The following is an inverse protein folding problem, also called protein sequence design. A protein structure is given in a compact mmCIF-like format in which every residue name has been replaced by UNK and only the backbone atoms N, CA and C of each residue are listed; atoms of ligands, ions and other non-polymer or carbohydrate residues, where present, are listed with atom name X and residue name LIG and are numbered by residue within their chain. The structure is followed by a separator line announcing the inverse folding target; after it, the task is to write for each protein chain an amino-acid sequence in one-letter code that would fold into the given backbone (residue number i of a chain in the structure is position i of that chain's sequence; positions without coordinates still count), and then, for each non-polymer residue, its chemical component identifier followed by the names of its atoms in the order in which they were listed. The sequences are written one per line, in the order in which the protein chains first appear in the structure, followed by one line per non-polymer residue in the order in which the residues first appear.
data_IF_341840749343
#
_entry.id   IF_341840749343
#
_cell.length_a   1.000
_cell.length_b   1.000
_cell.length_c   1.000
_cell.angle_alpha   90.00
_cell.angle_beta   90.00
_cell.angle_gamma   90.00
#
_symmetry.space_group_name_H-M   'P 1'
#
loop_
_entity.id
_entity.type
_entity.pdbx_description
1 polymer ?
#
# COMPACT_ATOMS: atom_id res chain seq x y z
N UNK A 1 -49.58 13.45 -54.90
CA UNK A 1 -51.13 13.62 -54.17
C UNK A 1 -50.14 14.78 -53.46
N UNK A 2 -50.92 15.84 -53.08
CA UNK A 2 -51.40 16.61 -52.19
C UNK A 2 -49.79 16.91 -50.65
N UNK A 3 -49.98 18.62 -51.30
CA UNK A 3 -48.74 19.64 -50.16
C UNK A 3 -49.47 19.64 -48.96
N UNK A 4 -48.86 19.75 -47.77
CA UNK A 4 -48.65 20.92 -46.84
C UNK A 4 -47.38 21.18 -46.39
N UNK A 5 -47.36 22.74 -45.77
CA UNK A 5 -46.38 23.37 -45.02
C UNK A 5 -45.74 22.86 -43.15
N UNK A 6 -44.96 23.26 -42.62
CA UNK A 6 -45.29 23.46 -40.82
C UNK A 6 -44.10 23.90 -40.36
N UNK A 7 -43.96 24.82 -39.89
CA UNK A 7 -43.11 25.45 -38.86
C UNK A 7 -42.77 24.91 -37.28
N UNK A 8 -41.29 24.94 -36.62
CA UNK A 8 -41.29 25.45 -35.69
C UNK A 8 -40.48 24.31 -34.39
N UNK A 9 -39.77 24.64 -33.65
CA UNK A 9 -39.61 24.22 -32.15
C UNK A 9 -40.34 24.62 -31.28
N UNK A 10 -40.43 22.92 -30.25
CA UNK A 10 -40.46 23.74 -28.93
C UNK A 10 -39.71 22.54 -27.75
N UNK A 11 -39.05 22.59 -27.20
CA UNK A 11 -38.39 22.68 -25.79
C UNK A 11 -39.85 21.78 -24.78
N UNK A 12 -39.15 20.21 -24.53
CA UNK A 12 -40.16 19.74 -23.07
C UNK A 12 -38.91 19.57 -22.55
N UNK A 13 -38.83 20.09 -21.54
CA UNK A 13 -38.37 20.13 -20.28
C UNK A 13 -39.37 19.43 -19.57
N UNK A 14 -39.07 17.83 -19.60
CA UNK A 14 -39.75 17.09 -18.01
C UNK A 14 -38.89 16.27 -17.28
N UNK A 15 -38.12 16.68 -16.24
CA UNK A 15 -39.70 17.15 -15.17
C UNK A 15 -39.23 15.48 -14.26
N UNK A 16 -38.12 14.98 -13.75
CA UNK A 16 -38.48 13.57 -12.68
C UNK A 16 -39.58 14.14 -11.86
N UNK A 17 -40.32 13.20 -12.66
CA UNK A 17 -41.65 13.53 -11.80
C UNK A 17 -41.63 11.80 -10.99
N UNK A 18 -40.97 12.08 -9.55
CA UNK A 18 -40.97 11.14 -8.36
C UNK A 18 -42.45 9.94 -8.50
N UNK A 19 -42.40 9.31 -9.07
CA UNK A 19 -43.29 8.00 -8.97
C UNK A 19 -43.07 6.66 -7.92
N UNK A 20 -42.86 6.93 -6.80
CA UNK A 20 -42.79 5.76 -5.80
C UNK A 20 -43.91 4.88 -5.51
N UNK A 21 -43.47 3.61 -6.39
CA UNK A 21 -44.40 2.38 -6.45
C UNK A 21 -43.61 0.89 -5.89
N UNK A 22 -43.29 0.95 -4.72
CA UNK A 22 -43.52 -0.35 -4.24
C UNK A 22 -43.59 -1.96 -4.74
N UNK A 23 -43.13 -2.73 -5.75
CA UNK A 23 -43.50 -3.81 -5.92
C UNK A 23 -42.52 -4.90 -5.23
N UNK A 24 -42.53 -5.41 -3.75
CA UNK A 24 -41.61 -5.89 -3.46
C UNK A 24 -41.81 -7.39 -3.84
N UNK A 25 -40.18 -7.43 -4.49
CA UNK A 25 -39.45 -8.92 -5.09
C UNK A 25 -38.29 -9.09 -3.85
N UNK A 26 -38.63 -9.99 -2.97
CA UNK A 26 -37.32 -10.60 -2.34
C UNK A 26 -36.35 -11.20 -2.62
N UNK A 27 -34.77 -10.28 -2.81
CA UNK A 27 -33.74 -11.05 -3.26
C UNK A 27 -33.32 -10.54 -1.88
N UNK A 28 -32.38 -11.51 -1.36
CA UNK A 28 -31.67 -11.70 0.13
C UNK A 28 -30.78 -10.47 0.14
N UNK A 29 -31.04 -9.08 0.23
CA UNK A 29 -29.77 -8.48 1.07
C UNK A 29 -29.74 -8.10 2.21
N UNK A 30 -29.08 -8.94 3.02
CA UNK A 30 -28.54 -9.05 4.28
C UNK A 30 -28.22 -7.26 4.65
N UNK A 31 -29.45 -6.45 5.33
CA UNK A 31 -29.30 -5.37 5.69
C UNK A 31 -28.80 -5.68 7.22
N UNK A 32 -27.89 -5.54 7.42
CA UNK A 32 -27.06 -5.45 8.57
C UNK A 32 -26.14 -3.77 8.39
N UNK A 33 -27.10 -3.19 9.43
CA UNK A 33 -26.19 -1.82 10.11
C UNK A 33 -24.51 -1.82 10.72
N UNK A 34 -23.64 -1.95 9.49
CA UNK A 34 -21.86 -2.24 9.71
C UNK A 34 -21.43 -0.75 10.72
N UNK A 35 -22.49 0.24 10.81
CA UNK A 35 -22.27 1.66 11.55
C UNK A 35 -22.54 1.70 13.29
N UNK A 36 -22.50 2.27 13.95
CA UNK A 36 -22.65 2.82 14.51
C UNK A 36 -24.00 3.99 14.70
N UNK A 37 -25.27 3.65 15.06
CA UNK A 37 -26.10 4.60 14.52
C UNK A 37 -26.03 6.22 14.88
N UNK A 38 -25.21 6.59 15.85
CA UNK A 38 -24.79 7.74 16.20
C UNK A 38 -24.46 9.39 15.31
N UNK A 39 -23.99 8.54 13.78
CA UNK A 39 -23.08 10.02 12.77
C UNK A 39 -23.27 9.56 11.75
N UNK A 40 -24.70 9.02 10.78
CA UNK A 40 -25.10 9.12 10.12
C UNK A 40 -25.89 10.05 9.06
N UNK A 41 -25.29 11.09 10.03
CA UNK A 41 -25.87 12.84 9.32
C UNK A 41 -24.58 13.70 9.28
N UNK A 42 -23.82 13.28 9.20
CA UNK A 42 -22.79 13.95 8.48
C UNK A 42 -21.80 13.87 6.85
N UNK A 43 -22.85 12.99 6.26
CA UNK A 43 -22.73 12.48 4.86
C UNK A 43 -22.72 13.82 4.08
N UNK A 44 -21.35 14.21 3.46
CA UNK A 44 -21.29 15.51 2.44
C UNK A 44 -21.89 14.52 1.14
N UNK A 45 -22.58 15.56 0.48
CA UNK A 45 -23.56 14.96 -0.66
C UNK A 45 -22.47 14.26 -1.63
N UNK A 46 -22.41 13.78 -2.37
CA UNK A 46 -21.36 12.66 -3.18
C UNK A 46 -21.32 13.15 -4.81
N UNK A 47 -20.34 13.35 -5.24
CA UNK A 47 -20.02 13.29 -6.82
C UNK A 47 -20.81 12.31 -7.36
N UNK A 48 -21.46 11.55 -7.23
CA UNK A 48 -21.57 10.62 -7.71
C UNK A 48 -23.33 9.97 -8.09
N UNK A 49 -23.14 9.76 -9.44
CA UNK A 49 -24.73 10.41 -10.34
C UNK A 49 -25.41 8.67 -10.33
N UNK A 50 -24.81 7.58 -9.93
CA UNK A 50 -25.90 6.59 -9.66
C UNK A 50 -26.10 5.62 -8.19
N UNK A 51 -27.08 4.75 -8.31
CA UNK A 51 -27.27 3.84 -7.56
C UNK A 51 -25.95 3.16 -6.86
N UNK A 52 -25.52 2.80 -7.59
CA UNK A 52 -24.10 1.77 -7.67
C UNK A 52 -23.20 2.45 -7.03
N UNK A 53 -22.96 3.96 -7.47
CA UNK A 53 -21.88 4.71 -7.00
C UNK A 53 -21.88 5.15 -5.59
N UNK A 54 -23.83 4.87 -5.23
CA UNK A 54 -23.62 5.39 -3.90
C UNK A 54 -23.18 4.10 -3.05
N UNK A 55 -23.33 2.81 -3.36
CA UNK A 55 -22.54 1.54 -2.62
C UNK A 55 -21.01 1.70 -2.66
N UNK A 56 -20.35 2.24 -3.72
CA UNK A 56 -19.11 2.74 -3.91
C UNK A 56 -18.63 3.70 -3.10
N UNK A 57 -19.36 4.95 -2.53
CA UNK A 57 -19.47 5.74 -2.07
C UNK A 57 -19.21 5.31 -0.30
N UNK A 58 -19.84 4.72 -0.07
CA UNK A 58 -20.85 4.28 1.23
C UNK A 58 -19.58 3.00 1.88
N UNK A 59 -18.79 2.33 0.81
CA UNK A 59 -18.06 1.32 0.90
C UNK A 59 -16.23 2.29 1.46
N UNK A 60 -15.85 3.12 0.31
CA UNK A 60 -14.93 4.58 0.84
C UNK A 60 -14.92 4.72 2.16
N UNK A 61 -16.24 5.10 2.53
CA UNK A 61 -16.16 5.84 3.69
C UNK A 61 -16.27 4.95 5.16
N UNK A 62 -16.83 3.96 4.80
CA UNK A 62 -16.43 3.36 5.74
C UNK A 62 -15.30 2.31 6.11
N UNK A 63 -14.39 2.38 4.89
CA UNK A 63 -13.05 1.66 4.80
C UNK A 63 -12.58 2.98 4.99
N UNK A 64 -12.26 4.63 5.38
CA UNK A 64 -11.73 5.68 5.48
C UNK A 64 -11.86 5.62 7.23
N UNK A 65 -13.55 5.37 7.69
CA UNK A 65 -13.54 5.63 9.02
C UNK A 65 -12.54 4.20 10.17
N UNK A 66 -13.01 2.74 9.10
CA UNK A 66 -12.25 2.17 9.44
C UNK A 66 -10.16 2.35 9.43
N UNK A 67 -9.42 2.47 8.52
CA UNK A 67 -8.41 3.25 8.56
C UNK A 67 -8.17 4.64 9.63
N UNK A 68 -9.65 5.42 10.06
CA UNK A 68 -9.14 6.00 11.18
C UNK A 68 -9.10 5.83 12.52
N UNK A 69 -9.14 4.24 13.03
CA UNK A 69 -9.79 3.23 14.26
C UNK A 69 -8.39 3.01 14.72
N UNK A 70 -8.21 3.42 16.06
CA UNK A 70 -6.90 3.30 16.38
C UNK A 70 -6.95 2.30 18.02
N UNK A 71 -5.71 1.66 18.40
CA UNK A 71 -5.16 0.92 19.43
C UNK A 71 -6.81 -0.57 19.18
N UNK A 72 -6.98 -1.25 20.22
CA UNK A 72 -7.66 -2.17 20.80
C UNK A 72 -9.10 -2.02 19.64
N UNK A 73 -9.75 -1.15 19.56
CA UNK A 73 -11.35 -1.11 18.53
C UNK A 73 -10.92 -1.41 17.12
N UNK A 74 -9.44 -0.40 17.05
CA UNK A 74 -9.17 -1.46 15.51
C UNK A 74 -8.64 -2.75 15.21
N UNK A 75 -8.42 -3.53 16.27
CA UNK A 75 -7.67 -4.81 16.15
C UNK A 75 -9.41 -5.66 16.01
N UNK A 76 -10.07 -5.00 16.97
CA UNK A 76 -11.29 -5.58 16.93
C UNK A 76 -12.28 -5.93 15.85
N UNK A 77 -12.34 -4.62 15.28
CA UNK A 77 -12.93 -4.83 13.97
C UNK A 77 -12.46 -5.32 12.69
N UNK A 78 -10.58 -5.05 12.75
CA UNK A 78 -9.96 -5.83 12.01
C UNK A 78 -10.53 -7.51 12.21
N UNK A 79 -10.43 -7.79 13.07
CA UNK A 79 -10.21 -9.45 13.15
C UNK A 79 -11.78 -10.07 12.85
N UNK A 80 -13.29 -8.91 13.21
CA UNK A 80 -14.43 -9.06 12.98
C UNK A 80 -14.93 -9.20 11.50
N UNK A 81 -13.45 -8.12 10.45
CA UNK A 81 -14.07 -8.06 9.54
C UNK A 81 -13.30 -9.66 8.36
N UNK A 82 -11.80 -9.77 9.36
CA UNK A 82 -11.37 -10.99 8.84
C UNK A 82 -12.38 -12.57 9.19
N UNK A 83 -13.08 -12.18 10.56
CA UNK A 83 -13.95 -13.75 10.47
C UNK A 83 -14.48 -14.19 9.34
N UNK A 84 -15.78 -13.44 9.18
CA UNK A 84 -16.83 -12.43 8.30
C UNK A 84 -16.15 -13.26 7.08
N UNK A 85 -15.53 -12.33 6.57
CA UNK A 85 -14.68 -13.13 5.27
C UNK A 85 -14.74 -14.42 5.01
N UNK A 86 -13.81 -14.97 6.02
CA UNK A 86 -13.54 -16.49 6.17
C UNK A 86 -15.03 -17.51 6.34
N UNK A 87 -15.53 -16.54 7.19
CA UNK A 87 -17.24 -17.64 7.41
C UNK A 87 -17.98 -17.47 6.41
N UNK A 88 -18.43 -16.33 5.67
CA UNK A 88 -19.94 -15.97 5.07
C UNK A 88 -19.30 -16.36 3.34
N UNK A 89 -18.34 -17.38 2.97
CA UNK A 89 -17.92 -17.50 1.77
C UNK A 89 -17.36 -16.10 1.06
N UNK A 90 -16.46 -15.65 1.76
CA UNK A 90 -15.52 -14.41 1.48
C UNK A 90 -17.00 -13.03 0.58
N UNK A 91 -17.47 -12.79 1.59
CA UNK A 91 -18.56 -11.39 1.31
C UNK A 91 -17.31 -10.59 0.89
N UNK A 92 -17.31 -10.11 -0.43
CA UNK A 92 -16.80 -9.45 -0.84
C UNK A 92 -16.57 -8.07 -0.28
N UNK A 93 -17.52 -7.45 0.30
CA UNK A 93 -17.67 -6.00 0.71
C UNK A 93 -16.43 -6.06 2.06
N UNK A 94 -16.23 -7.67 3.12
CA UNK A 94 -16.13 -7.81 4.05
C UNK A 94 -14.45 -7.72 3.65
N UNK A 95 -14.08 -8.71 2.57
CA UNK A 95 -12.24 -8.62 2.21
C UNK A 95 -11.93 -7.28 1.65
N UNK A 96 -12.93 -6.59 0.51
CA UNK A 96 -12.01 -5.05 0.25
C UNK A 96 -12.24 -4.20 1.65
N UNK A 97 -12.91 -3.72 2.65
CA UNK A 97 -12.69 -3.05 3.35
C UNK A 97 -11.36 -3.79 4.44
N UNK A 98 -11.18 -5.56 4.73
CA UNK A 98 -9.89 -5.63 5.65
C UNK A 98 -8.93 -5.34 4.34
N UNK A 99 -8.63 -5.02 3.02
CA UNK A 99 -7.30 -4.98 2.17
C UNK A 99 -7.26 -3.13 2.63
N UNK A 100 -7.86 -2.82 2.20
CA UNK A 100 -8.07 -1.14 2.44
C UNK A 100 -7.74 -0.03 3.62
N UNK A 101 -8.78 -0.81 4.27
CA UNK A 101 -8.27 0.04 5.64
C UNK A 101 -7.57 -0.33 7.03
N UNK A 102 -7.03 -1.63 6.28
CA UNK A 102 -5.69 -2.08 7.41
C UNK A 102 -4.87 -2.04 6.31
N UNK A 103 -3.81 -0.89 6.41
CA UNK A 103 -2.77 -0.86 5.25
C UNK A 103 -0.84 -0.80 6.58
N UNK A 104 -1.69 -0.71 8.03
CA UNK A 104 -0.25 -0.61 8.50
C UNK A 104 0.47 -1.75 8.89
N UNK A 105 1.44 -0.89 10.22
CA UNK A 105 2.11 -2.47 10.63
C UNK A 105 1.23 -3.00 11.56
N UNK A 106 0.30 -2.37 12.08
CA UNK A 106 -0.37 -2.95 13.27
C UNK A 106 -1.87 -3.54 12.30
N UNK A 107 -1.70 -4.16 11.18
CA UNK A 107 -2.98 -4.48 10.87
C UNK A 107 -3.05 -6.25 10.96
N UNK A 108 -4.18 -6.82 11.14
CA UNK A 108 -5.01 -8.05 11.23
C UNK A 108 -3.91 -9.16 10.10
N UNK A 109 -3.86 -8.32 8.67
CA UNK A 109 -3.64 -9.43 7.51
C UNK A 109 -2.15 -8.71 7.01
N UNK A 110 -1.40 -10.49 6.24
CA UNK A 110 -0.39 -9.91 5.75
C UNK A 110 -0.36 -9.08 4.50
N UNK A 111 0.57 -8.35 4.04
CA UNK A 111 1.19 -8.43 3.00
C UNK A 111 0.85 -9.09 1.89
N UNK A 112 0.96 -10.21 1.62
CA UNK A 112 0.48 -11.84 1.49
C UNK A 112 -0.93 -11.76 1.29
N UNK A 113 -1.50 -11.46 2.38
CA UNK A 113 -2.99 -12.14 2.81
C UNK A 113 -4.01 -10.45 1.96
N UNK A 114 -3.14 -9.75 1.99
CA UNK A 114 -3.97 -8.58 1.50
C UNK A 114 -4.27 -9.15 -0.45
N UNK A 115 -2.86 -9.18 -0.87
CA UNK A 115 -2.81 -9.26 -2.24
C UNK A 115 -3.77 -10.41 -1.99
N UNK A 116 -3.48 -11.82 -1.65
CA UNK A 116 -4.60 -12.81 -2.24
C UNK A 116 -5.96 -12.36 -1.95
N UNK A 117 -6.82 -11.40 -1.09
CA UNK A 117 -7.77 -10.75 -0.79
C UNK A 117 -8.57 -10.29 -2.45
N UNK A 118 -7.13 -9.60 -2.50
CA UNK A 118 -7.69 -8.64 -3.91
C UNK A 118 -7.62 -9.61 -4.85
N UNK A 119 -6.61 -10.33 -5.23
CA UNK A 119 -6.64 -11.51 -6.15
C UNK A 119 -7.92 -12.16 -6.42
N UNK A 120 -8.42 -12.98 -5.33
CA UNK A 120 -9.92 -13.36 -5.68
C UNK A 120 -10.95 -12.90 -5.50
N UNK A 121 -10.95 -11.42 -4.96
CA UNK A 121 -11.85 -10.39 -5.54
C UNK A 121 -12.08 -9.81 -7.23
N UNK A 122 -10.72 -9.73 -7.46
CA UNK A 122 -10.60 -9.11 -8.66
C UNK A 122 -11.26 -10.15 -9.67
N UNK A 123 -11.34 -11.88 -9.56
CA UNK A 123 -11.69 -12.89 -10.34
C UNK A 123 -13.29 -12.98 -9.99
N UNK A 124 -14.28 -12.27 -9.18
CA UNK A 124 -15.12 -12.05 -9.24
C UNK A 124 -15.92 -11.24 -9.71
N UNK A 125 -17.10 -11.73 -10.89
CA UNK A 125 -17.64 -11.01 -11.66
C UNK A 125 -18.77 -9.36 -10.90
N UNK A 126 -18.73 -9.62 -9.26
CA UNK A 126 -19.56 -8.83 -8.61
C UNK A 126 -19.10 -7.46 -8.29
N UNK A 127 -18.07 -7.02 -8.66
CA UNK A 127 -17.27 -5.57 -8.58
C UNK A 127 -17.69 -5.17 -9.22
N UNK A 128 -18.00 -3.36 -9.77
CA UNK A 128 -17.96 -2.58 -10.75
C UNK A 128 -17.03 -2.37 -11.32
N UNK A 129 -16.47 -1.75 -11.80
CA UNK A 129 -15.67 -1.15 -13.12
C UNK A 129 -14.57 -0.66 -12.16
N UNK A 130 -14.96 0.39 -11.71
CA UNK A 130 -14.15 1.23 -10.28
C UNK A 130 -13.64 0.33 -9.48
N UNK A 131 -14.63 -0.41 -8.34
CA UNK A 131 -13.56 -1.00 -7.82
C UNK A 131 -12.48 -2.20 -8.19
N UNK A 132 -12.63 -2.78 -9.39
CA UNK A 132 -12.33 -3.66 -10.09
C UNK A 132 -10.74 -3.28 -10.58
N UNK A 133 -10.67 -2.01 -11.24
CA UNK A 133 -9.63 -0.50 -11.49
C UNK A 133 -9.00 -0.48 -10.49
N UNK A 134 -9.21 -0.23 -9.28
CA UNK A 134 -8.83 0.41 -8.19
C UNK A 134 -8.08 -0.86 -6.98
N UNK A 135 -8.84 -2.05 -7.33
CA UNK A 135 -7.85 -3.39 -6.87
C UNK A 135 -6.77 -3.65 -8.02
N UNK A 136 -7.05 -3.88 -9.10
CA UNK A 136 -6.01 -3.84 -10.05
C UNK A 136 -4.56 -2.89 -9.84
N UNK A 137 -4.94 -1.48 -9.26
CA UNK A 137 -3.22 -0.51 -9.12
C UNK A 137 -3.56 -1.09 -7.86
N UNK A 138 -4.02 -1.42 -7.18
CA UNK A 138 -3.47 -1.82 -5.71
C UNK A 138 -2.60 -3.01 -5.41
N UNK A 139 -2.71 -3.97 -6.28
CA UNK A 139 -1.94 -5.42 -6.50
C UNK A 139 -0.35 -4.88 -6.94
N UNK A 140 -0.77 -3.94 -8.16
CA UNK A 140 0.14 -3.70 -8.80
C UNK A 140 1.02 -2.81 -7.69
N UNK A 141 0.96 -1.87 -6.86
CA UNK A 141 1.50 -0.90 -6.15
C UNK A 141 2.06 -2.36 -4.60
N UNK A 142 1.43 -3.24 -4.82
CA UNK A 142 1.76 -4.49 -3.61
C UNK A 142 2.93 -5.00 -4.39
N UNK A 143 2.78 -4.91 -5.22
CA UNK A 143 4.11 -5.72 -6.23
C UNK A 143 5.68 -4.96 -6.62
N UNK A 144 5.02 -3.93 -6.52
CA UNK A 144 6.31 -2.87 -6.70
C UNK A 144 6.93 -2.40 -5.05
N UNK A 145 6.34 -2.76 -4.29
CA UNK A 145 6.80 -3.02 -2.61
C UNK A 145 7.65 -4.05 -2.58
N UNK A 146 7.22 -5.30 -2.92
CA UNK A 146 7.83 -6.39 -2.76
C UNK A 146 9.18 -6.56 -3.76
N UNK A 147 9.09 -6.01 -4.43
CA UNK A 147 10.20 -5.50 -5.30
C UNK A 147 11.52 -4.92 -4.74
N UNK A 148 10.88 -4.12 -4.13
CA UNK A 148 11.21 -2.94 -3.59
C UNK A 148 12.30 -2.88 -2.25
N UNK A 149 10.98 -3.69 -1.73
CA UNK A 149 11.68 -4.53 -0.31
C UNK A 149 12.95 -5.27 -0.79
N UNK A 150 13.01 -6.22 -1.68
CA UNK A 150 14.14 -7.03 -2.06
C UNK A 150 15.18 -6.57 -2.54
N UNK A 151 15.44 -5.07 -3.06
CA UNK A 151 16.24 -4.96 -3.78
C UNK A 151 17.10 -3.83 -2.86
N UNK A 152 16.08 -3.57 -1.57
CA UNK A 152 16.30 -3.07 -0.15
C UNK A 152 17.49 -3.78 0.84
N UNK A 153 16.77 -5.09 0.54
CA UNK A 153 17.78 -5.84 1.08
C UNK A 153 18.81 -6.94 0.62
N UNK A 154 19.07 -6.53 -0.98
CA UNK A 154 20.45 -7.03 -1.42
C UNK A 154 21.19 -5.68 -1.55
N UNK A 155 21.25 -4.31 -1.77
CA UNK A 155 21.78 -3.63 -1.35
C UNK A 155 22.19 -3.33 0.28
N UNK A 156 21.73 -3.96 0.91
CA UNK A 156 21.72 -3.76 2.60
C UNK A 156 22.89 -4.27 2.78
N UNK A 157 23.04 -6.01 1.92
CA UNK A 157 24.14 -6.80 2.00
C UNK A 157 25.07 -6.49 1.24
N UNK A 158 25.45 -5.74 0.25
CA UNK A 158 26.18 -4.79 -0.10
C UNK A 158 27.07 -4.36 0.16
N UNK A 159 26.11 -2.73 0.99
CA UNK A 159 26.86 -2.08 1.71
C UNK A 159 27.42 -2.94 3.20
N UNK A 160 26.84 -3.81 3.97
CA UNK A 160 27.92 -4.62 4.80
C UNK A 160 29.17 -4.92 4.32
N UNK A 161 28.86 -5.44 3.04
CA UNK A 161 30.08 -6.38 2.26
C UNK A 161 31.43 -5.16 1.99
N UNK A 162 30.74 -4.07 1.64
CA UNK A 162 31.68 -3.18 1.07
C UNK A 162 32.61 -2.11 2.70
N UNK A 163 31.75 -2.26 3.62
CA UNK A 163 32.45 -2.23 4.22
C UNK A 163 32.95 -2.65 5.62
N UNK A 164 33.03 -3.98 5.37
CA UNK A 164 33.61 -4.98 5.87
C UNK A 164 35.03 -5.20 5.23
N UNK A 165 35.21 -4.28 3.93
CA UNK A 165 36.29 -4.36 3.00
C UNK A 165 37.21 -3.48 3.30
N UNK A 166 35.89 -2.39 3.37
CA UNK A 166 36.81 -1.11 4.10
C UNK A 166 37.57 -0.98 4.94
N UNK A 167 36.84 -1.49 6.07
CA UNK A 167 37.53 -1.91 7.43
C UNK A 167 38.48 -2.96 6.96
N UNK A 168 38.90 -3.79 6.73
CA UNK A 168 39.98 -4.68 6.52
C UNK A 168 41.28 -3.75 5.75
N UNK A 169 41.02 -2.97 4.84
CA UNK A 169 41.89 -2.20 4.26
C UNK A 169 42.79 -1.16 4.89
N UNK A 170 41.78 -1.14 6.11
CA UNK A 170 41.98 0.07 6.79
C UNK A 170 42.88 -0.60 7.67
N UNK A 171 43.21 -1.71 8.29
CA UNK A 171 43.69 -2.44 9.03
C UNK A 171 44.59 -2.27 8.33
N UNK A 172 44.94 -2.78 7.12
CA UNK A 172 46.22 -3.26 6.26
C UNK A 172 47.22 -2.57 5.99
N UNK A 173 46.53 -1.24 5.82
CA UNK A 173 46.91 0.59 5.44
C UNK A 173 47.57 0.56 6.60
N UNK A 174 47.40 0.61 8.14
CA UNK A 174 47.66 1.10 9.36
C UNK A 174 49.06 0.11 9.83
N UNK A 175 49.15 -1.26 9.08
CA UNK A 175 49.85 -1.75 9.27
C UNK A 175 51.29 -1.89 8.40
N UNK A 176 50.95 -1.50 7.15
CA UNK A 176 51.88 -1.25 6.04
C UNK A 176 52.63 0.24 6.40
N UNK A 177 51.91 0.90 6.86
CA UNK A 177 52.41 2.19 7.36
C UNK A 177 53.42 2.02 8.82
N UNK A 178 53.11 1.28 9.57
CA UNK A 178 54.15 1.00 10.51
C UNK A 178 55.42 0.00 10.28
N UNK A 179 55.35 -0.71 9.83
CA UNK A 179 56.12 -1.88 9.07
C UNK A 179 57.31 -0.21 8.20
N UNK A 180 56.68 0.44 7.24
CA UNK A 180 57.41 1.37 6.77
C UNK A 180 58.62 2.42 7.86
N UNK A 181 57.37 2.49 8.79
CA UNK A 181 58.15 3.56 9.61
C UNK A 181 59.47 2.64 10.41
N UNK A 182 59.36 1.12 10.55
CA UNK A 182 60.32 0.68 11.56
C UNK A 182 61.72 0.19 10.69
N UNK A 183 61.12 0.29 9.11
CA UNK A 183 62.31 0.37 8.32
C UNK A 183 63.02 1.36 7.71
N UNK A 184 62.07 2.61 8.05
CA UNK A 184 63.23 3.62 8.03
C UNK A 184 63.74 4.27 9.41
N UNK A 185 63.51 3.71 10.18
CA UNK A 185 64.35 4.01 11.56
C UNK A 185 65.39 2.77 12.11
N UNK A 186 65.49 1.64 10.96
CA UNK A 186 66.43 0.72 10.91
C UNK A 186 67.19 1.81 9.98
N UNK A 187 66.98 2.03 8.77
CA UNK A 187 67.64 2.51 7.32
C UNK A 187 68.07 3.89 7.58
N UNK A 188 67.80 5.12 8.99
CA UNK A 188 68.63 5.64 9.40
C UNK A 188 69.62 5.27 10.72
N UNK A 189 69.64 4.01 11.46
CA UNK A 189 70.62 3.95 12.51
C UNK A 189 71.87 3.49 11.65
N UNK A 190 71.22 2.37 10.47
CA UNK A 190 72.46 1.84 9.84
C UNK A 190 73.07 3.14 9.18
N UNK A 191 72.62 4.11 8.55
CA UNK A 191 73.35 5.29 7.92
C UNK A 191 74.04 6.09 9.20
N UNK A 192 73.52 5.72 10.39
CA UNK A 192 74.39 6.50 11.68
C UNK A 192 75.64 5.74 11.69
N UNK A 193 75.39 4.56 11.53
CA UNK A 193 76.82 3.68 11.98
C UNK A 193 77.51 3.62 10.70
N UNK A 194 77.49 3.69 10.09
CA UNK A 194 78.14 3.83 8.02
C UNK A 194 79.16 4.99 8.67
N UNK A 195 78.27 6.56 8.89
CA UNK A 195 78.93 7.46 9.12
C UNK A 195 80.11 7.81 10.26
N UNK A 196 79.70 7.15 11.25
CA UNK A 196 80.68 7.04 12.42
C UNK A 196 82.19 6.31 11.99
N UNK A 197 81.98 5.02 11.13
CA UNK A 197 83.08 4.63 10.55
C UNK A 197 83.67 5.12 9.68
N UNK A 198 83.19 6.11 8.90
CA UNK A 198 83.92 6.67 8.43
C UNK A 198 84.76 8.13 8.65
N UNK A 199 84.65 8.10 9.49
CA UNK A 199 85.39 9.97 10.50
C UNK A 199 86.73 8.85 10.57
N UNK A 200 88.08 9.41 9.85
CA UNK A 200 89.28 9.28 10.39
C UNK A 200 89.89 9.61 11.59
N UNK A 201 90.49 8.69 12.05
CA UNK A 201 91.12 9.34 13.49
C UNK A 201 92.57 9.85 13.42
#
# INVERSE_FOLDING_TARGET
MKWFWGLSMAFFLSGCASLNNQSVQESSAVSLPLAAPEDAKKLTQPLFCGQQDRAVAHLLTQGSYYASLTGKHRQTVCHKLRKLYQQDQGSWQAGWLLAYSFTDKKSCISHEQRRAILQSLQAQSVLNHQLNWLNASYIQTLDTIDTLKARNASLSEKIAEKEALQHDLQQENALLKSQIQALKAIEKTLNKRIGDDRQPR
#
